data_IF_392714760495
#
_entry.id   IF_392714760495
#
_cell.length_a   1.000
_cell.length_b   1.000
_cell.length_c   1.000
_cell.angle_alpha   90.00
_cell.angle_beta   90.00
_cell.angle_gamma   90.00
#
_symmetry.space_group_name_H-M   'P 1'
#
loop_
_entity.id
_entity.type
_entity.pdbx_description
1 polymer ?
#
# COMPACT_ATOMS: atom_id res chain seq x y z
N UNK A 1 22.14 1.06 12.61
CA UNK A 1 21.32 1.57 11.49
C UNK A 1 21.27 0.62 10.84
N UNK A 2 20.57 -0.02 10.48
CA UNK A 2 20.34 -1.49 9.62
C UNK A 2 18.87 -1.15 8.76
N UNK A 3 19.11 -0.88 7.60
CA UNK A 3 18.83 -0.19 6.58
C UNK A 3 17.60 -1.19 6.11
N UNK A 4 16.18 -0.51 6.21
CA UNK A 4 15.14 -1.10 5.27
C UNK A 4 15.48 -1.10 3.74
N UNK A 5 16.30 -2.41 3.61
CA UNK A 5 16.03 -2.77 2.28
C UNK A 5 14.79 -2.77 1.56
N UNK A 6 15.18 -1.99 0.26
CA UNK A 6 13.34 -1.87 -0.22
C UNK A 6 11.99 -2.25 -0.39
N UNK A 7 11.33 -1.39 -0.05
CA UNK A 7 9.61 -1.79 0.01
C UNK A 7 9.57 -1.66 -0.79
N UNK A 8 9.10 -2.24 -2.31
CA UNK A 8 8.50 -2.75 -3.29
C UNK A 8 6.48 -1.99 -3.18
N UNK A 9 6.29 -1.36 -3.77
CA UNK A 9 4.88 -1.25 -4.36
C UNK A 9 4.65 -1.53 -4.80
N UNK A 10 3.50 -2.44 -4.95
CA UNK A 10 2.76 -3.08 -6.11
C UNK A 10 0.80 -2.48 -6.22
N UNK A 11 0.78 -2.18 -7.53
CA UNK A 11 -0.66 -1.68 -8.00
C UNK A 11 -1.07 -2.57 -8.47
N UNK A 12 -2.25 -3.07 -8.20
CA UNK A 12 -3.52 -4.10 -8.73
C UNK A 12 -4.45 -3.28 -9.32
N UNK A 13 -5.14 -3.44 -10.58
CA UNK A 13 -6.18 -2.89 -10.68
C UNK A 13 -6.93 -4.52 -11.38
N UNK A 14 -8.33 -4.07 -10.12
CA UNK A 14 -9.55 -5.67 -10.62
C UNK A 14 -10.98 -4.62 -10.86
N UNK A 15 -11.07 -5.18 -12.41
CA UNK A 15 -12.56 -4.82 -13.09
C UNK A 15 -13.67 -5.83 -12.96
N UNK A 16 -14.41 -5.41 -11.96
CA UNK A 16 -15.83 -6.37 -12.08
C UNK A 16 -16.62 -6.11 -12.70
N UNK A 17 -18.15 -6.96 -13.65
CA UNK A 17 -18.71 -6.12 -14.40
C UNK A 17 -19.50 -4.82 -13.35
N UNK A 18 -19.79 -3.74 -14.32
CA UNK A 18 -19.89 -2.59 -13.89
C UNK A 18 -19.41 -1.62 -12.36
N UNK A 19 -18.57 -2.40 -11.93
CA UNK A 19 -17.42 -1.63 -11.63
C UNK A 19 -15.98 -1.92 -11.18
N UNK A 20 -15.26 -0.63 -11.43
CA UNK A 20 -13.45 -0.49 -11.28
C UNK A 20 -13.27 -0.26 -9.99
N UNK A 21 -12.50 -0.96 -9.49
CA UNK A 21 -11.74 -0.98 -7.73
C UNK A 21 -10.14 -0.66 -7.80
N UNK A 22 -9.31 0.41 -7.38
CA UNK A 22 -7.91 0.34 -7.50
C UNK A 22 -7.72 -0.51 -6.21
N UNK A 23 -7.17 -1.08 -6.32
CA UNK A 23 -5.98 -2.19 -5.05
C UNK A 23 -4.69 -1.49 -5.41
N UNK A 24 -4.22 -0.75 -4.26
CA UNK A 24 -3.02 -0.69 -3.87
C UNK A 24 -2.40 -1.56 -2.48
N UNK A 25 -0.65 -1.86 -2.57
CA UNK A 25 -0.47 -2.73 -1.64
C UNK A 25 1.10 -2.67 -1.41
N UNK A 26 1.15 -2.37 -0.29
CA UNK A 26 2.53 -2.45 -0.05
C UNK A 26 3.24 -3.89 0.62
N UNK A 27 4.64 -4.35 -0.36
CA UNK A 27 4.98 -5.68 0.41
C UNK A 27 6.30 -5.09 0.71
N UNK A 28 6.25 -6.16 1.58
CA UNK A 28 7.81 -6.90 1.90
C UNK A 28 8.68 -8.04 2.09
N UNK A 29 9.17 -8.35 2.48
CA UNK A 29 9.90 -9.63 2.35
C UNK A 29 9.23 -10.71 3.20
N UNK A 30 8.69 -10.39 4.10
CA UNK A 30 7.37 -11.46 4.78
C UNK A 30 5.87 -11.44 4.36
N UNK A 31 6.01 -10.88 3.48
CA UNK A 31 4.45 -10.99 2.48
C UNK A 31 3.60 -9.36 2.66
N UNK A 32 2.31 -9.54 2.20
CA UNK A 32 1.58 -8.11 2.67
C UNK A 32 1.95 -6.98 3.57
N UNK A 33 2.39 -6.16 3.65
CA UNK A 33 2.60 -5.16 4.51
C UNK A 33 1.25 -3.90 4.95
N UNK A 34 0.30 -3.59 3.61
CA UNK A 34 -0.77 -2.68 4.21
C UNK A 34 -1.22 -2.60 1.99
N UNK A 35 -2.39 -2.68 2.69
CA UNK A 35 -3.00 -2.52 1.33
C UNK A 35 -4.22 -1.25 1.67
N UNK A 36 -4.78 -0.95 0.65
CA UNK A 36 -5.70 -0.28 0.42
C UNK A 36 -6.88 -0.76 -0.96
N UNK A 37 -8.74 -0.48 -0.98
CA UNK A 37 -9.16 -0.95 -1.88
C UNK A 37 -10.23 0.04 -2.10
N UNK A 38 -9.93 0.98 -3.11
CA UNK A 38 -11.50 2.05 -3.02
C UNK A 38 -11.93 1.88 -4.65
N UNK A 39 -13.09 2.39 -5.35
CA UNK A 39 -14.18 2.44 -6.10
C UNK A 39 -12.97 3.52 -6.86
N UNK A 40 -13.48 3.52 -8.53
CA UNK A 40 -12.45 4.22 -9.37
C UNK A 40 -10.71 4.52 -9.03
N UNK A 41 -10.47 5.22 -10.06
CA UNK A 41 -9.15 5.23 -10.55
C UNK A 41 -8.26 5.86 -9.36
N UNK A 42 -7.22 5.52 -8.44
CA UNK A 42 -6.18 6.39 -7.89
C UNK A 42 -5.70 8.10 -7.77
N UNK A 43 -6.06 8.58 -7.72
CA UNK A 43 -5.45 10.36 -7.65
C UNK A 43 -4.01 10.30 -6.84
N UNK A 44 -3.39 11.31 -7.09
CA UNK A 44 -2.08 11.50 -6.15
C UNK A 44 -2.46 12.03 -4.82
N UNK A 45 -4.01 12.52 -4.74
CA UNK A 45 -3.89 12.57 -3.04
C UNK A 45 -4.20 11.55 -2.56
N UNK A 46 -4.97 10.56 -2.94
CA UNK A 46 -5.50 8.93 -2.09
C UNK A 46 -4.11 8.22 -1.93
N UNK A 47 -3.11 8.34 -2.90
CA UNK A 47 -1.93 7.81 -3.53
C UNK A 47 -1.10 8.43 -1.97
N UNK A 48 -0.92 9.59 -1.94
CA UNK A 48 -0.39 10.38 -0.86
C UNK A 48 -0.68 10.21 0.95
N UNK A 49 -2.38 9.79 0.64
CA UNK A 49 -3.12 9.21 1.71
C UNK A 49 -2.37 8.31 2.48
N UNK A 50 -2.67 7.20 1.18
CA UNK A 50 -2.01 5.25 1.30
C UNK A 50 -1.07 5.33 2.32
N UNK A 51 0.33 6.47 1.72
CA UNK A 51 1.64 6.40 2.42
C UNK A 51 1.80 6.93 3.00
N UNK A 52 1.11 8.02 3.51
CA UNK A 52 1.13 8.39 5.59
C UNK A 52 0.47 8.05 6.44
N UNK A 53 -0.63 7.28 6.13
CA UNK A 53 -1.87 6.97 6.90
C UNK A 53 -1.51 5.40 7.07
N UNK A 54 -1.44 4.59 6.13
CA UNK A 54 -1.36 3.17 6.12
C UNK A 54 -0.42 2.79 6.06
N UNK A 55 0.83 2.78 5.36
CA UNK A 55 1.75 2.00 5.05
C UNK A 55 2.94 2.55 5.64
N UNK A 56 3.68 3.88 6.09
CA UNK A 56 4.37 4.36 6.89
C UNK A 56 4.24 3.75 8.35
N UNK A 57 2.81 3.84 8.96
CA UNK A 57 2.46 3.06 9.88
C UNK A 57 2.51 1.87 10.13
N UNK A 58 2.35 1.38 9.29
CA UNK A 58 2.79 -0.18 9.30
C UNK A 58 4.49 -0.42 9.41
N UNK A 59 5.08 0.17 8.28
CA UNK A 59 6.22 0.29 8.56
C UNK A 59 6.80 0.72 9.68
N UNK A 60 6.29 1.62 10.48
CA UNK A 60 7.11 2.55 11.49
C UNK A 60 6.62 1.66 12.80
N UNK A 61 5.73 0.12 12.90
CA UNK A 61 5.64 -0.65 13.96
C UNK A 61 6.66 -1.74 14.06
N UNK A 62 7.84 -1.36 12.77
CA UNK A 62 8.86 -2.07 12.69
C UNK A 62 9.95 -1.30 13.10
N UNK A 63 10.84 -1.09 13.75
CA UNK A 63 11.59 -1.96 14.72
C UNK A 63 10.48 -1.99 16.16
N UNK A 64 10.06 -3.26 16.19
CA UNK A 64 10.17 -3.46 18.24
C UNK A 64 10.99 -3.66 18.72
N UNK A 65 10.51 -3.66 20.42
CA UNK A 65 11.84 -3.45 20.94
C UNK A 65 12.55 -5.15 20.64
#
# INVERSE_FOLDING_TARGET
>A
MDGILGGDVYVSLHFYPWKRSTIEGGLCLNGLLAYIIQEGPMNSADYNYFVEHILLPKMNAYPGP
#
